data_IF_174001036940
#
_entry.id   IF_174001036940
#
_cell.length_a   1.000
_cell.length_b   1.000
_cell.length_c   1.000
_cell.angle_alpha   90.00
_cell.angle_beta   90.00
_cell.angle_gamma   90.00
#
_symmetry.space_group_name_H-M   'P 1'
#
loop_
_entity.id
_entity.type
_entity.pdbx_description
1 polymer ?
#
# COMPACT_ATOMS: atom_id res chain seq x y z
N UNK A 1 -47.25 35.89 28.20
CA UNK A 1 -45.85 36.05 27.77
C UNK A 1 -45.62 34.68 26.61
N UNK A 2 -45.67 35.31 25.62
CA UNK A 2 -45.43 34.27 24.31
C UNK A 2 -44.23 34.43 23.64
N UNK A 3 -42.96 35.25 24.21
CA UNK A 3 -41.80 35.13 23.17
C UNK A 3 -40.97 34.45 23.79
N UNK A 4 -40.43 33.57 24.51
CA UNK A 4 -39.54 32.65 25.16
C UNK A 4 -40.17 30.89 24.21
N UNK A 5 -41.50 30.75 24.01
CA UNK A 5 -41.85 29.57 23.10
C UNK A 5 -40.84 30.02 21.40
N UNK A 6 -41.28 31.04 21.04
CA UNK A 6 -40.45 31.49 19.92
C UNK A 6 -38.84 31.30 19.92
N UNK A 7 -38.10 31.93 20.78
CA UNK A 7 -36.89 31.68 20.79
C UNK A 7 -35.87 30.32 21.16
N UNK A 8 -36.77 29.51 21.99
CA UNK A 8 -36.73 27.99 22.14
C UNK A 8 -36.69 27.11 21.15
N UNK A 9 -37.60 27.53 20.41
CA UNK A 9 -37.79 26.91 18.64
C UNK A 9 -36.29 26.96 17.86
N UNK A 10 -36.02 28.29 17.62
CA UNK A 10 -34.98 28.94 17.08
C UNK A 10 -33.67 28.24 17.48
N UNK A 11 -33.36 27.91 18.90
CA UNK A 11 -32.24 27.62 19.73
C UNK A 11 -32.00 26.13 18.93
N UNK A 12 -33.48 25.14 19.13
CA UNK A 12 -33.43 23.68 18.47
C UNK A 12 -32.97 23.87 17.36
N UNK A 13 -33.72 24.85 16.78
CA UNK A 13 -33.43 24.40 15.03
C UNK A 13 -32.11 24.89 14.92
N UNK A 14 -31.05 26.12 15.76
CA UNK A 14 -29.71 26.24 15.04
C UNK A 14 -28.64 24.65 15.61
N UNK A 15 -29.40 24.20 16.85
CA UNK A 15 -28.56 23.45 17.58
C UNK A 15 -29.11 21.75 16.57
N UNK A 16 -29.84 21.87 15.63
CA UNK A 16 -30.06 20.56 14.80
C UNK A 16 -29.53 20.57 13.15
N UNK A 17 -29.16 22.11 13.17
CA UNK A 17 -28.53 22.09 11.75
C UNK A 17 -26.73 22.26 11.91
N UNK A 18 -26.16 22.92 12.79
CA UNK A 18 -25.09 22.32 13.69
C UNK A 18 -25.02 20.95 13.76
N UNK A 19 -25.92 19.90 14.20
CA UNK A 19 -25.80 18.66 14.33
C UNK A 19 -25.42 17.97 12.99
N UNK A 20 -26.65 18.84 11.73
CA UNK A 20 -26.56 18.03 10.55
C UNK A 20 -25.45 18.13 9.72
N UNK A 21 -24.48 19.56 9.64
CA UNK A 21 -23.30 19.60 9.50
C UNK A 21 -21.77 19.13 10.26
N UNK A 22 -21.72 18.83 11.31
CA UNK A 22 -21.66 18.10 12.06
C UNK A 22 -20.89 16.60 11.17
N UNK A 23 -22.12 15.78 11.30
CA UNK A 23 -22.35 14.51 11.05
C UNK A 23 -22.01 14.38 8.93
N UNK A 24 -22.46 15.34 8.82
CA UNK A 24 -21.91 15.67 6.93
C UNK A 24 -20.50 15.56 6.87
N UNK A 25 -19.75 16.34 7.65
CA UNK A 25 -18.21 16.67 7.67
C UNK A 25 -17.25 15.55 7.79
N UNK A 26 -18.08 14.41 9.19
CA UNK A 26 -17.25 13.34 9.50
C UNK A 26 -17.75 11.74 8.40
N UNK A 27 -19.00 12.04 7.44
CA UNK A 27 -19.22 11.32 6.22
C UNK A 27 -18.03 11.67 5.64
N UNK A 28 -17.84 13.08 4.99
CA UNK A 28 -16.87 13.02 3.76
C UNK A 28 -15.41 13.02 4.04
N UNK A 29 -15.44 13.14 5.51
CA UNK A 29 -13.93 12.62 6.31
C UNK A 29 -13.60 11.05 6.36
N UNK A 30 -15.07 10.35 6.65
CA UNK A 30 -14.72 9.11 6.73
C UNK A 30 -14.95 8.15 5.02
N UNK A 31 -15.50 8.99 4.03
CA UNK A 31 -15.11 8.57 3.03
C UNK A 31 -14.01 7.85 2.84
N UNK A 32 -13.71 6.39 2.13
CA UNK A 32 -12.43 6.10 1.76
C UNK A 32 -12.07 6.92 0.39
N UNK A 33 -10.89 7.84 0.26
CA UNK A 33 -10.38 8.24 -0.38
C UNK A 33 -9.51 7.57 -1.57
N UNK A 34 -10.04 7.53 -2.76
CA UNK A 34 -9.32 6.17 -3.34
C UNK A 34 -7.65 6.41 -3.81
N UNK A 35 -7.57 7.91 -3.31
CA UNK A 35 -5.75 8.37 -3.42
C UNK A 35 -5.06 8.31 -2.09
N UNK A 36 -5.87 7.42 -1.02
CA UNK A 36 -5.01 6.72 0.40
C UNK A 36 -4.64 5.09 -0.20
N UNK A 37 -4.20 5.13 -1.70
CA UNK A 37 -3.22 3.60 -1.76
C UNK A 37 -2.13 3.61 -0.83
N UNK A 38 -2.01 2.98 0.13
CA UNK A 38 -0.87 2.32 0.71
C UNK A 38 -0.86 1.54 2.14
N UNK A 39 -2.05 1.34 2.94
CA UNK A 39 -2.03 0.97 4.00
C UNK A 39 -2.62 -0.87 3.82
N UNK A 40 -2.18 -1.70 3.08
CA UNK A 40 -2.40 -2.76 3.00
C UNK A 40 -0.85 -3.10 3.44
N UNK A 41 -0.68 -4.19 4.34
CA UNK A 41 0.51 -5.12 4.43
C UNK A 41 0.73 -5.81 3.31
N UNK A 42 0.65 -5.41 2.10
CA UNK A 42 0.67 -6.40 0.72
C UNK A 42 1.95 -6.19 0.79
N UNK A 43 3.14 -5.76 1.24
CA UNK A 43 4.43 -5.55 1.32
C UNK A 43 5.84 -6.63 1.14
N UNK A 44 5.07 -7.83 0.77
CA UNK A 44 6.24 -8.69 0.53
C UNK A 44 6.55 -8.89 -0.39
N UNK A 45 5.78 -8.76 -1.76
CA UNK A 45 6.26 -8.56 -3.33
C UNK A 45 6.93 -7.70 -3.34
N UNK A 46 8.16 -7.67 -3.73
CA UNK A 46 9.21 -6.49 -4.50
C UNK A 46 8.42 -6.28 -5.56
N UNK A 47 8.06 -4.36 -5.61
CA UNK A 47 7.39 -3.25 -6.35
C UNK A 47 8.49 -2.56 -6.77
N UNK A 48 9.24 -2.13 -7.88
CA UNK A 48 10.00 -1.52 -8.41
C UNK A 48 9.01 0.01 -9.14
N UNK A 49 9.19 0.32 -8.56
CA UNK A 49 9.32 2.28 -9.44
C UNK A 49 10.00 2.68 -10.29
N UNK A 50 11.15 2.00 -10.10
CA UNK A 50 12.49 2.91 -11.41
C UNK A 50 12.48 1.43 -12.58
N UNK A 51 12.66 1.56 -13.75
CA UNK A 51 12.97 0.59 -14.80
C UNK A 51 14.05 0.07 -14.62
N UNK A 52 15.27 1.11 -14.51
CA UNK A 52 16.59 0.58 -14.27
C UNK A 52 16.89 -0.57 -13.23
N UNK A 53 16.15 -0.31 -12.12
CA UNK A 53 16.12 -0.74 -10.65
C UNK A 53 15.60 -2.09 -11.15
N UNK A 54 14.77 -2.42 -11.71
CA UNK A 54 13.76 -3.42 -11.91
C UNK A 54 14.87 -4.23 -12.59
N UNK A 55 15.67 -3.54 -14.13
CA UNK A 55 16.29 -4.18 -14.72
C UNK A 55 17.75 -5.16 -14.26
N UNK A 56 18.06 -4.34 -13.12
CA UNK A 56 19.69 -4.42 -12.54
C UNK A 56 18.98 -5.41 -11.72
N UNK A 57 17.93 -5.63 -10.85
CA UNK A 57 17.74 -7.05 -10.38
C UNK A 57 17.18 -8.17 -10.98
N UNK A 58 16.76 -7.97 -12.14
CA UNK A 58 16.44 -9.00 -12.82
C UNK A 58 17.95 -10.15 -13.94
N UNK A 59 19.24 -8.53 -14.18
CA UNK A 59 20.18 -9.21 -14.69
C UNK A 59 21.23 -9.87 -13.58
N UNK A 60 21.15 -9.48 -12.36
CA UNK A 60 21.48 -10.06 -11.06
C UNK A 60 20.84 -11.72 -11.04
N UNK A 61 19.48 -11.63 -11.27
CA UNK A 61 19.11 -13.30 -11.09
C UNK A 61 19.24 -13.64 -11.99
N UNK A 62 19.17 -13.42 -13.30
CA UNK A 62 20.04 -13.93 -14.81
C UNK A 62 21.06 -14.69 -14.63
N UNK A 63 22.19 -13.68 -14.08
CA UNK A 63 23.73 -14.23 -14.21
C UNK A 63 24.31 -15.49 -13.03
N UNK A 64 22.96 -15.44 -12.43
CA UNK A 64 23.42 -16.37 -10.91
C UNK A 64 22.81 -17.92 -11.51
N UNK A 65 21.48 -17.70 -12.18
CA UNK A 65 20.66 -18.97 -13.31
C UNK A 65 21.62 -18.88 -14.50
N UNK A 66 22.82 -18.50 -14.90
CA UNK A 66 23.54 -18.83 -16.09
C UNK A 66 24.73 -19.59 -15.50
N UNK A 67 25.18 -18.87 -13.99
CA UNK A 67 26.59 -19.67 -13.58
C UNK A 67 26.07 -21.23 -12.97
N UNK A 68 24.58 -21.37 -12.99
CA UNK A 68 24.21 -22.58 -12.28
C UNK A 68 23.99 -22.52 -10.94
N UNK A 69 24.17 -21.55 -10.00
CA UNK A 69 24.37 -21.59 -8.90
C UNK A 69 22.40 -21.28 -7.84
N UNK A 70 21.93 -20.88 -8.98
CA UNK A 70 20.62 -21.10 -8.56
C UNK A 70 19.49 -21.40 -9.76
N UNK A 71 18.45 -22.05 -9.69
CA UNK A 71 17.42 -22.30 -10.57
C UNK A 71 16.69 -21.23 -11.19
N UNK A 72 16.07 -21.69 -12.50
CA UNK A 72 15.62 -20.81 -13.28
C UNK A 72 13.93 -20.34 -13.18
N UNK A 73 13.60 -21.10 -12.02
CA UNK A 73 12.11 -20.71 -11.51
C UNK A 73 12.08 -19.27 -10.31
N UNK A 74 13.52 -19.19 -9.83
CA UNK A 74 13.73 -17.80 -9.66
C UNK A 74 13.46 -16.62 -10.58
N UNK A 75 14.00 -16.75 -11.38
CA UNK A 75 13.98 -15.71 -12.87
C UNK A 75 12.04 -15.61 -12.79
N UNK A 76 11.61 -16.90 -13.61
CA UNK A 76 10.18 -16.88 -13.70
C UNK A 76 9.56 -16.38 -12.55
N UNK A 77 9.65 -16.79 -11.26
CA UNK A 77 8.99 -15.68 -9.89
C UNK A 77 9.37 -14.55 -10.13
N UNK A 78 10.29 -13.75 -10.56
CA UNK A 78 10.50 -12.29 -10.82
C UNK A 78 9.62 -11.82 -11.77
N UNK A 79 9.67 -12.62 -13.00
CA UNK A 79 8.96 -12.23 -14.04
C UNK A 79 7.41 -12.13 -14.21
N UNK A 80 7.32 -12.97 -13.32
CA UNK A 80 5.81 -13.03 -12.78
C UNK A 80 5.38 -12.52 -11.57
N UNK A 81 6.19 -11.57 -11.15
CA UNK A 81 6.10 -10.13 -9.86
C UNK A 81 5.60 -11.26 -9.12
N UNK A 82 5.79 -12.38 -8.71
CA UNK A 82 5.49 -12.97 -7.22
C UNK A 82 6.76 -13.01 -6.39
N UNK A 83 7.61 -12.96 -6.23
CA UNK A 83 8.79 -12.89 -5.81
C UNK A 83 8.82 -12.05 -4.66
N UNK A 84 9.15 -12.31 -3.45
CA UNK A 84 9.21 -11.91 -2.30
C UNK A 84 10.56 -10.99 -2.04
N UNK A 85 10.26 -10.02 -1.28
CA UNK A 85 11.42 -9.17 -0.62
C UNK A 85 12.87 -10.07 0.81
N UNK A 86 11.67 -10.94 0.74
CA UNK A 86 12.38 -12.10 1.88
C UNK A 86 12.76 -13.42 0.65
N UNK A 87 12.28 -13.62 -0.34
CA UNK A 87 12.98 -14.62 -0.97
C UNK A 87 14.11 -13.90 -1.64
N UNK A 88 14.07 -13.31 -2.02
CA UNK A 88 15.41 -11.98 -2.97
C UNK A 88 16.49 -12.10 -1.74
N UNK A 89 16.40 -11.54 -0.02
CA UNK A 89 17.39 -11.58 0.67
C UNK A 89 17.81 -13.05 0.62
N UNK A 90 16.99 -14.00 0.75
CA UNK A 90 17.53 -15.50 1.23
C UNK A 90 17.99 -15.85 -0.52
N UNK A 91 17.79 -15.41 -1.72
CA UNK A 91 18.84 -15.67 -2.85
C UNK A 91 19.74 -15.22 -3.12
N UNK A 92 20.25 -14.12 -1.71
CA UNK A 92 21.40 -13.07 -2.15
C UNK A 92 22.17 -13.96 -1.33
N UNK A 93 21.53 -14.59 0.13
CA UNK A 93 22.47 -15.73 0.71
C UNK A 93 23.05 -16.77 -0.06
N UNK A 94 22.48 -17.80 -1.00
CA UNK A 94 22.48 -18.84 -1.27
C UNK A 94 23.31 -18.68 -2.27
N UNK A 95 23.29 -17.74 -3.33
CA UNK A 95 24.34 -16.84 -4.24
C UNK A 95 25.83 -16.97 -4.02
N UNK A 96 25.98 -16.37 -2.43
CA UNK A 96 27.21 -15.24 -1.93
C UNK A 96 27.93 -17.00 -1.59
N UNK A 97 27.22 -18.01 -0.83
CA UNK A 97 27.36 -19.36 -0.19
C UNK A 97 28.45 -20.19 -1.51
N UNK A 98 27.30 -20.08 -3.08
CA UNK A 98 27.59 -20.93 -4.14
C UNK A 98 28.67 -20.28 -4.80
N UNK A 99 29.11 -19.12 -4.88
CA UNK A 99 30.08 -18.24 -5.68
C UNK A 99 31.44 -18.51 -4.53
N UNK A 100 31.60 -19.02 -3.85
CA UNK A 100 32.69 -19.13 -2.88
C UNK A 100 33.87 -20.33 -3.76
#
# INVERSE_FOLDING_TARGET
>A
MRYGVAEENAVQYIAKLLKQFFLKRIEEAMKPNESEQHTEKDDDTMKFTSTTAKAAVHDYIQQAVDKGLINESWLEKFDNGTMTSGDFEGLKIIIAQRSA
#
